data_IF_654194333574
#
_entry.id   IF_654194333574
#
_cell.length_a   1.000
_cell.length_b   1.000
_cell.length_c   1.000
_cell.angle_alpha   90.00
_cell.angle_beta   90.00
_cell.angle_gamma   90.00
#
_symmetry.space_group_name_H-M   'P 1'
#
loop_
_entity.id
_entity.type
_entity.pdbx_description
1 polymer ?
#
# COMPACT_ATOMS: atom_id res chain seq x y z
N UNK A 1 5.75 -18.54 34.31
CA UNK A 1 5.18 -18.00 33.04
C UNK A 1 4.28 -18.26 31.81
N UNK A 2 3.35 -18.89 31.92
CA UNK A 2 3.66 -20.80 31.34
C UNK A 2 1.88 -21.20 30.84
N UNK A 3 0.87 -20.64 31.30
CA UNK A 3 -0.38 -20.37 30.58
C UNK A 3 -1.26 -19.74 29.93
N UNK A 4 -1.34 -18.67 30.49
CA UNK A 4 -1.92 -16.88 30.44
C UNK A 4 -1.19 -16.80 28.77
N UNK A 5 -0.23 -16.45 29.17
CA UNK A 5 1.20 -15.70 28.40
C UNK A 5 0.39 -16.56 26.92
N UNK A 6 0.47 -18.14 26.83
CA UNK A 6 0.58 -18.97 25.66
C UNK A 6 -0.96 -18.79 25.53
N UNK A 7 -1.85 -18.55 25.91
CA UNK A 7 -2.91 -18.33 25.30
C UNK A 7 -3.56 -16.99 24.78
N UNK A 8 -2.88 -15.98 25.38
CA UNK A 8 -2.72 -14.62 24.76
C UNK A 8 -2.02 -14.61 23.28
N UNK A 9 -1.12 -14.94 23.26
CA UNK A 9 -0.16 -15.81 21.98
C UNK A 9 -1.30 -16.18 20.77
N UNK A 10 -1.87 -17.06 21.03
CA UNK A 10 -2.14 -18.14 20.15
C UNK A 10 -3.93 -17.34 20.10
N UNK A 11 -4.16 -16.75 21.03
CA UNK A 11 -5.70 -16.07 20.39
C UNK A 11 -5.67 -14.61 19.25
N UNK A 12 -3.92 -14.20 19.92
CA UNK A 12 -3.74 -13.03 18.74
C UNK A 12 -2.90 -13.82 17.18
N UNK A 13 -2.69 -14.52 17.10
CA UNK A 13 -2.20 -15.32 15.86
C UNK A 13 -3.14 -16.00 15.03
N UNK A 14 -4.74 -16.31 15.74
CA UNK A 14 -5.73 -16.69 15.45
C UNK A 14 -6.27 -15.02 14.65
N UNK A 15 -6.22 -13.77 15.03
CA UNK A 15 -6.89 -12.77 14.76
C UNK A 15 -6.23 -11.83 13.95
N UNK A 16 -4.95 -12.12 14.04
CA UNK A 16 -4.35 -11.66 12.59
C UNK A 16 -4.16 -12.66 11.16
N UNK A 17 -4.46 -14.18 11.61
CA UNK A 17 -4.72 -14.77 10.30
C UNK A 17 -5.95 -14.25 9.67
N UNK A 18 -7.30 -14.24 10.85
CA UNK A 18 -8.45 -13.48 10.33
C UNK A 18 -8.41 -11.77 9.50
N UNK A 19 -7.21 -11.14 9.77
CA UNK A 19 -7.48 -9.94 9.36
C UNK A 19 -6.65 -10.36 7.78
N UNK A 20 -5.22 -11.15 7.81
CA UNK A 20 -4.53 -11.06 6.66
C UNK A 20 -5.59 -11.79 5.85
N UNK A 21 -6.28 -12.69 6.10
CA UNK A 21 -7.48 -13.29 5.22
C UNK A 21 -8.64 -12.56 4.38
N UNK A 22 -9.16 -11.31 5.27
CA UNK A 22 -9.84 -10.32 4.69
C UNK A 22 -8.65 -9.27 3.67
N UNK A 23 -7.82 -8.45 4.21
CA UNK A 23 -6.58 -8.39 3.39
C UNK A 23 -6.70 -8.92 2.27
N UNK A 24 -6.47 -10.33 1.84
CA UNK A 24 -6.17 -10.77 0.95
C UNK A 24 -7.62 -10.70 0.31
N UNK A 25 -8.89 -11.28 0.42
CA UNK A 25 -10.31 -11.06 -0.12
C UNK A 25 -9.70 -9.79 -0.95
N UNK A 26 -9.83 -8.24 0.22
CA UNK A 26 -10.22 -6.63 -0.72
C UNK A 26 -9.23 -6.76 -1.50
N UNK A 27 -7.76 -7.11 -1.87
CA UNK A 27 -7.15 -7.12 -2.53
C UNK A 27 -7.15 -8.09 -4.10
N UNK A 28 -8.17 -9.25 -3.81
CA UNK A 28 -8.74 -9.90 -5.20
C UNK A 28 -9.58 -9.28 -5.69
N UNK A 29 -10.79 -9.05 -4.78
CA UNK A 29 -11.66 -7.92 -5.54
C UNK A 29 -11.09 -6.61 -5.89
N UNK A 30 -10.17 -6.06 -5.80
CA UNK A 30 -9.53 -4.80 -5.92
C UNK A 30 -8.95 -5.10 -7.65
N UNK A 31 -8.31 -6.54 -7.37
CA UNK A 31 -7.10 -6.51 -8.35
C UNK A 31 -8.46 -7.19 -10.25
N UNK A 32 -9.79 -7.59 -9.15
CA UNK A 32 -10.54 -8.16 -10.48
C UNK A 32 -11.56 -7.04 -10.63
N UNK A 33 -11.78 -6.37 -9.88
CA UNK A 33 -12.12 -4.79 -10.67
C UNK A 33 -11.00 -4.04 -12.01
N UNK A 34 -9.66 -4.24 -12.21
CA UNK A 34 -9.00 -3.46 -12.81
C UNK A 34 -9.43 -3.72 -14.28
N UNK A 35 -9.61 -2.78 -15.11
CA UNK A 35 -10.26 -2.45 -16.65
C UNK A 35 -8.77 -3.80 -17.67
N UNK A 36 -8.97 -3.84 -18.06
CA UNK A 36 -8.34 -4.83 -19.40
C UNK A 36 -7.47 -3.62 -20.03
N UNK A 37 -5.89 -4.07 -19.78
CA UNK A 37 -4.97 -3.05 -20.48
C UNK A 37 -4.93 -2.81 -21.72
N UNK A 38 -5.87 -3.78 -22.20
CA UNK A 38 -5.85 -4.11 -23.90
C UNK A 38 -7.16 -3.09 -24.37
N UNK A 39 -8.13 -2.72 -23.87
CA UNK A 39 -9.37 -2.24 -23.69
C UNK A 39 -9.78 -0.66 -23.52
N UNK A 40 -8.20 -0.49 -22.73
CA UNK A 40 -8.43 0.84 -22.61
C UNK A 40 -7.35 1.59 -23.71
N UNK A 41 -7.87 3.11 -24.13
CA UNK A 41 -7.04 3.70 -24.83
C UNK A 41 -5.60 4.60 -24.05
N UNK A 42 -4.97 5.12 -25.30
CA UNK A 42 -3.21 5.23 -24.64
C UNK A 42 -3.61 6.48 -23.93
N UNK A 43 -4.75 7.40 -23.94
CA UNK A 43 -4.83 7.88 -22.88
C UNK A 43 -5.33 7.69 -21.61
N UNK A 44 -6.37 7.09 -21.35
CA UNK A 44 -6.60 6.28 -20.45
C UNK A 44 -5.75 5.58 -19.47
N UNK A 45 -4.66 4.63 -20.28
CA UNK A 45 -3.48 3.79 -19.60
C UNK A 45 -1.91 4.71 -19.31
N UNK A 46 -2.24 6.09 -20.15
CA UNK A 46 -1.43 7.49 -19.72
C UNK A 46 -2.42 7.60 -18.03
N UNK A 47 -3.17 7.97 -17.69
CA UNK A 47 -3.93 8.69 -17.06
C UNK A 47 -3.60 7.65 -15.89
N UNK A 48 -4.08 6.50 -15.93
CA UNK A 48 -3.57 5.39 -14.71
C UNK A 48 -2.38 5.30 -13.45
N UNK A 49 -1.61 5.22 -15.07
CA UNK A 49 0.28 5.22 -14.35
C UNK A 49 0.14 6.98 -13.71
N UNK A 50 -0.15 8.11 -14.72
CA UNK A 50 -0.13 9.13 -14.02
C UNK A 50 -0.51 9.80 -12.10
N UNK A 51 -2.51 9.37 -12.58
CA UNK A 51 -2.21 9.21 -11.32
C UNK A 51 -2.08 8.00 -10.54
N UNK A 52 -1.30 7.17 -10.39
CA UNK A 52 -0.59 6.30 -9.61
C UNK A 52 0.74 7.21 -9.16
N UNK A 53 1.41 7.40 -10.18
CA UNK A 53 2.72 8.29 -9.77
C UNK A 53 2.47 9.26 -8.93
N UNK A 54 1.20 10.41 -9.13
CA UNK A 54 0.88 11.31 -8.30
C UNK A 54 0.41 11.06 -6.99
N UNK A 55 0.17 10.06 -6.61
CA UNK A 55 -0.29 9.42 -5.48
C UNK A 55 0.84 9.00 -4.49
N UNK A 56 1.80 7.95 -5.65
CA UNK A 56 2.54 7.19 -4.38
C UNK A 56 3.74 7.70 -4.39
N UNK A 57 4.35 8.74 -5.23
CA UNK A 57 6.24 9.14 -5.74
C UNK A 57 6.24 9.75 -3.98
N UNK A 58 5.29 11.05 -3.63
CA UNK A 58 5.60 11.68 -2.46
C UNK A 58 4.67 11.01 -1.29
N UNK A 59 4.11 9.63 -1.29
CA UNK A 59 3.25 9.94 -0.53
C UNK A 59 3.59 7.89 0.68
N UNK A 60 3.96 7.25 -0.15
CA UNK A 60 4.41 6.08 0.39
C UNK A 60 5.41 6.02 1.58
N UNK A 61 6.33 6.89 1.63
CA UNK A 61 7.63 6.95 2.79
C UNK A 61 6.80 7.76 3.97
N UNK A 62 5.58 8.80 3.50
CA UNK A 62 5.17 9.36 4.15
C UNK A 62 4.12 8.78 4.93
N UNK A 63 3.36 8.21 4.55
CA UNK A 63 2.93 6.89 5.27
C UNK A 63 3.07 5.65 6.07
N UNK A 64 4.42 5.28 5.88
CA UNK A 64 5.26 4.53 6.17
C UNK A 64 5.73 5.24 7.35
N UNK A 65 6.22 6.78 7.60
CA UNK A 65 6.48 7.36 8.25
C UNK A 65 5.83 7.43 9.86
N UNK A 66 3.85 7.32 8.60
CA UNK A 66 3.17 7.98 9.99
C UNK A 66 2.80 6.54 10.99
N UNK A 67 3.27 5.38 10.20
CA UNK A 67 3.33 3.92 10.78
C UNK A 67 4.21 4.22 12.03
N UNK A 68 5.63 4.06 11.37
CA UNK A 68 7.01 4.10 12.50
C UNK A 68 6.54 4.80 13.45
N UNK A 69 5.90 6.13 13.18
CA UNK A 69 5.89 7.19 14.44
C UNK A 69 4.74 6.89 15.57
N UNK A 70 3.79 6.47 14.84
CA UNK A 70 2.33 5.53 15.51
C UNK A 70 2.51 4.09 16.26
N UNK A 71 3.84 3.86 15.93
CA UNK A 71 4.29 2.32 16.68
C UNK A 71 4.39 2.50 18.06
N UNK A 72 3.61 1.29 19.04
CA UNK A 72 4.01 1.20 20.22
C UNK A 72 5.30 0.54 20.75
N UNK A 73 5.01 -0.65 19.69
CA UNK A 73 6.26 -1.72 19.84
C UNK A 73 7.35 -1.39 18.88
N UNK A 74 9.01 -2.11 19.87
CA UNK A 74 10.00 -2.11 19.00
C UNK A 74 10.31 -2.60 18.16
N UNK A 75 9.57 -4.28 17.94
CA UNK A 75 9.60 -4.61 17.20
C UNK A 75 8.66 -4.72 15.82
N UNK A 76 7.84 -3.79 15.84
CA UNK A 76 6.86 -3.13 14.86
C UNK A 76 7.88 -2.19 14.37
N UNK A 77 8.42 -1.13 15.00
CA UNK A 77 9.20 -0.06 14.67
C UNK A 77 10.38 -0.70 13.73
N UNK A 78 11.12 -1.76 13.75
CA UNK A 78 12.11 -2.34 13.28
C UNK A 78 12.10 -2.48 12.14
N UNK A 79 10.28 -3.53 12.17
CA UNK A 79 10.46 -3.95 10.86
C UNK A 79 9.67 -2.68 9.62
N UNK A 80 8.96 -1.33 10.56
CA UNK A 80 8.63 -0.66 9.27
C UNK A 80 9.66 0.53 9.33
N UNK A 81 10.90 0.24 10.13
CA UNK A 81 12.25 0.73 9.74
C UNK A 81 12.87 0.23 8.35
N UNK A 82 12.96 -0.94 8.56
CA UNK A 82 14.00 -1.89 7.83
C UNK A 82 13.09 -1.24 6.12
N UNK A 83 11.63 -1.88 6.34
CA UNK A 83 11.06 -1.11 4.90
C UNK A 83 11.83 0.12 4.30
N UNK A 84 11.36 1.37 5.38
CA UNK A 84 11.55 2.86 4.93
C UNK A 84 13.26 2.69 4.50
N UNK A 85 14.28 1.97 5.26
CA UNK A 85 16.02 2.17 4.64
C UNK A 85 16.02 1.49 3.16
N UNK A 86 14.97 0.86 3.33
CA UNK A 86 15.22 0.30 1.69
C UNK A 86 14.29 1.05 0.23
N UNK A 87 13.52 1.79 0.80
CA UNK A 87 12.68 3.19 -0.06
C UNK A 87 13.71 3.96 0.07
N UNK A 88 13.82 4.32 1.03
CA UNK A 88 14.86 5.61 0.71
C UNK A 88 16.25 5.53 0.57
N UNK A 89 16.85 4.24 0.57
CA UNK A 89 18.13 4.28 0.34
C UNK A 89 18.30 3.96 -1.35
N UNK A 90 17.21 3.12 -1.72
CA UNK A 90 17.35 2.55 -3.28
C UNK A 90 16.40 3.33 -4.13
N UNK A 91 16.15 4.50 -3.27
CA UNK A 91 15.33 6.06 -4.33
C UNK A 91 13.82 5.36 -4.81
N UNK A 92 13.26 4.70 -4.43
CA UNK A 92 12.00 3.96 -4.94
C UNK A 92 11.11 5.31 -5.38
N UNK A 93 10.68 6.82 -4.98
CA UNK A 93 9.94 7.66 -5.84
C UNK A 93 10.66 8.01 -7.18
N UNK A 94 12.55 8.10 -6.76
CA UNK A 94 12.90 8.31 -8.56
C UNK A 94 13.08 7.21 -9.16
N UNK A 95 12.71 5.72 -8.72
CA UNK A 95 12.36 4.64 -9.81
C UNK A 95 11.25 4.87 -10.41
N UNK A 96 10.10 5.48 -9.36
CA UNK A 96 8.98 5.36 -9.91
C UNK A 96 8.62 6.88 -10.74
N UNK A 97 9.14 7.71 -10.77
CA UNK A 97 9.65 9.18 -11.55
C UNK A 97 9.97 8.83 -13.13
N UNK A 98 10.84 7.76 -12.72
CA UNK A 98 11.85 7.37 -14.15
C UNK A 98 10.93 6.15 -15.18
N UNK A 99 10.41 5.20 -14.35
CA UNK A 99 8.89 4.34 -15.15
C UNK A 99 7.52 5.32 -15.23
N UNK A 100 7.69 6.62 -15.12
CA UNK A 100 6.60 7.24 -15.62
C UNK A 100 6.76 8.34 -16.38
N UNK A 101 7.96 8.44 -16.44
CA UNK A 101 9.02 9.45 -17.62
C UNK A 101 9.03 8.45 -18.96
N UNK A 102 9.42 6.83 -18.92
CA UNK A 102 9.58 6.51 -19.85
C UNK A 102 8.26 6.27 -20.45
N UNK A 103 7.28 5.87 -19.90
CA UNK A 103 5.81 5.58 -19.88
C UNK A 103 5.14 6.59 -21.08
N UNK A 104 5.47 8.03 -20.94
CA UNK A 104 5.29 9.32 -21.31
C UNK A 104 3.90 9.55 -20.37
N UNK A 105 3.80 9.28 -19.04
CA UNK A 105 2.55 9.31 -18.17
C UNK A 105 3.23 10.15 -16.77
N UNK A 106 4.43 10.76 -16.84
CA UNK A 106 4.75 12.10 -15.90
C UNK A 106 3.28 12.94 -15.75
N UNK A 107 2.85 12.98 -14.38
CA UNK A 107 1.68 14.03 -13.20
C UNK A 107 1.60 15.50 -13.90
N UNK A 108 0.28 15.05 -14.74
CA UNK A 108 -0.57 17.19 -14.55
C UNK A 108 -1.01 17.33 -13.40
N UNK A 109 -0.73 18.71 -13.18
CA UNK A 109 -2.03 19.13 -12.33
C UNK A 109 -3.28 18.80 -12.64
N UNK A 110 -4.10 18.34 -13.85
CA UNK A 110 -4.96 17.98 -13.74
C UNK A 110 -5.35 16.29 -12.90
N UNK A 111 -3.80 15.27 -13.27
CA UNK A 111 -3.84 14.25 -12.61
C UNK A 111 -4.12 13.72 -11.07
N UNK A 112 -3.20 14.87 -10.46
CA UNK A 112 -2.86 15.76 -8.95
C UNK A 112 -4.31 16.23 -8.71
N UNK A 113 -5.46 16.72 -9.16
CA UNK A 113 -6.50 17.31 -8.94
C UNK A 113 -7.43 16.17 -8.64
N UNK A 114 -7.32 15.34 -9.88
CA UNK A 114 -8.46 14.30 -9.97
C UNK A 114 -8.03 12.79 -9.05
N UNK A 115 -7.04 12.89 -8.10
CA UNK A 115 -7.16 12.05 -6.93
C UNK A 115 -6.45 12.85 -5.61
N UNK A 116 -7.18 14.22 -5.31
CA UNK A 116 -6.34 14.50 -4.38
C UNK A 116 -7.42 14.60 -3.08
N UNK A 117 -8.99 14.96 -3.46
CA UNK A 117 -10.00 14.48 -2.08
C UNK A 117 -9.51 12.95 -1.27
N UNK A 118 -9.45 11.90 -2.12
CA UNK A 118 -9.39 10.78 -1.36
C UNK A 118 -7.60 10.77 -1.06
N UNK A 119 -6.93 11.23 -1.63
CA UNK A 119 -5.34 11.28 -1.30
C UNK A 119 -5.34 11.83 0.29
N UNK A 120 -6.21 13.15 0.13
CA UNK A 120 -5.92 13.93 1.10
C UNK A 120 -7.29 13.47 2.48
N UNK A 121 -8.17 12.49 2.49
CA UNK A 121 -8.69 11.12 3.18
C UNK A 121 -8.05 10.45 3.57
N UNK A 122 -6.60 9.88 3.22
CA UNK A 122 -5.63 8.96 3.56
C UNK A 122 -4.67 9.49 4.21
N UNK A 123 -4.07 10.50 3.88
CA UNK A 123 -3.38 11.79 4.96
C UNK A 123 -3.70 11.78 6.52
N UNK A 124 -5.32 12.06 6.26
CA UNK A 124 -6.04 12.38 7.29
C UNK A 124 -6.07 11.29 8.55
N UNK A 125 -6.44 9.95 7.80
CA UNK A 125 -6.48 9.00 8.46
C UNK A 125 -5.13 8.68 9.18
N UNK A 126 -3.73 8.63 8.41
CA UNK A 126 -2.46 8.16 8.86
C UNK A 126 -2.11 9.56 9.90
N UNK A 127 -2.77 11.02 9.73
CA UNK A 127 -2.75 11.79 10.89
C UNK A 127 -2.87 11.26 12.27
N UNK A 128 -4.16 10.95 12.20
CA UNK A 128 -4.49 10.06 13.74
C UNK A 128 -3.45 9.45 14.17
N UNK A 129 -2.35 8.92 13.78
CA UNK A 129 -0.99 8.09 14.60
C UNK A 129 -1.86 6.95 14.91
N UNK A 130 -2.71 6.55 14.74
CA UNK A 130 -3.48 5.06 15.34
C UNK A 130 -2.27 3.42 14.76
N UNK A 131 -1.68 3.32 15.44
CA UNK A 131 -0.74 2.27 15.61
C UNK A 131 -1.38 1.19 14.02
N UNK A 132 -2.21 0.51 15.82
CA UNK A 132 -3.01 -0.75 14.47
C UNK A 132 -3.94 -0.76 13.23
N UNK A 133 -4.68 0.24 13.32
CA UNK A 133 -5.20 0.66 11.87
C UNK A 133 -4.36 1.18 10.69
N UNK A 134 -3.14 1.74 11.28
CA UNK A 134 -2.10 2.02 10.07
C UNK A 134 -1.57 1.13 9.40
N UNK A 135 -0.65 -0.02 10.65
CA UNK A 135 0.00 -1.02 10.39
C UNK A 135 -1.40 -1.75 9.09
N UNK A 136 -2.10 -2.22 9.59
CA UNK A 136 -3.03 -2.91 8.87
C UNK A 136 -3.75 -2.58 7.35
N UNK A 137 -3.66 -0.98 7.48
CA UNK A 137 -3.57 -0.38 5.99
C UNK A 137 -2.39 -0.74 5.16
N UNK A 138 -1.00 -0.34 6.00
CA UNK A 138 0.44 -0.83 5.31
C UNK A 138 0.41 -2.06 4.60
N UNK A 139 -0.08 -3.19 5.60
CA UNK A 139 -0.22 -4.76 5.12
C UNK A 139 -1.12 -5.12 3.79
N UNK A 140 -2.10 -4.14 4.02
CA UNK A 140 -2.95 -4.07 2.40
C UNK A 140 -2.19 -3.34 1.49
N UNK A 141 -1.89 -2.40 1.84
CA UNK A 141 -1.09 -1.41 0.41
C UNK A 141 0.04 -2.38 -0.23
N UNK A 142 0.56 -2.88 0.64
CA UNK A 142 2.36 -3.93 0.33
C UNK A 142 1.67 -5.10 -0.43
N UNK A 143 0.56 -5.67 0.06
CA UNK A 143 -0.01 -6.81 -0.48
C UNK A 143 -0.54 -6.67 -1.87
N UNK A 144 -1.18 -5.39 -2.05
CA UNK A 144 -1.83 -4.96 -3.17
C UNK A 144 -0.87 -4.43 -4.48
N UNK A 145 0.22 -4.14 -3.99
CA UNK A 145 1.45 -3.46 -4.82
C UNK A 145 2.21 -4.43 -5.22
N UNK A 146 2.44 -5.75 -4.77
CA UNK A 146 2.63 -6.87 -5.33
C UNK A 146 2.29 -7.47 -6.36
N UNK A 147 1.09 -7.45 -6.05
CA UNK A 147 0.11 -7.68 -7.15
C UNK A 147 -0.39 -7.25 -8.30
N UNK A 148 -0.25 -6.10 -8.03
CA UNK A 148 -0.51 -5.15 -8.69
C UNK A 148 0.65 -4.65 -9.96
N UNK A 149 2.02 -4.74 -9.39
CA UNK A 149 3.25 -4.55 -10.43
C UNK A 149 2.80 -5.28 -11.94
N UNK A 150 2.23 -6.47 -12.23
CA UNK A 150 2.48 -6.62 -13.62
C UNK A 150 1.45 -6.20 -14.53
N UNK A 151 -0.03 -5.68 -13.40
CA UNK A 151 -0.60 -4.82 -14.54
C UNK A 151 -0.37 -3.54 -14.81
N UNK A 152 0.61 -2.85 -13.85
CA UNK A 152 1.16 -1.79 -14.10
C UNK A 152 2.05 -1.47 -15.05
N UNK A 153 3.28 -3.04 -15.12
CA UNK A 153 3.92 -2.81 -16.18
C UNK A 153 3.45 -3.06 -17.53
N UNK A 154 2.28 -3.97 -18.13
CA UNK A 154 1.24 -4.27 -18.82
C UNK A 154 1.06 -2.87 -19.67
N UNK A 155 0.63 -2.07 -18.74
CA UNK A 155 0.10 -0.61 -19.41
C UNK A 155 1.27 0.39 -19.75
N UNK A 156 2.26 0.32 -19.10
CA UNK A 156 3.52 0.85 -19.33
C UNK A 156 4.64 0.52 -20.73
N UNK A 157 4.03 -0.98 -20.60
CA UNK A 157 4.94 -1.43 -21.95
C UNK A 157 4.10 -1.06 -23.44
N UNK A 158 2.46 -0.93 -23.34
CA UNK A 158 1.84 -0.87 -24.19
C UNK A 158 1.19 0.97 -24.59
N UNK A 159 2.42 1.71 -23.32
CA UNK A 159 2.53 2.78 -24.01
C UNK A 159 4.17 3.45 -24.61
N UNK A 160 4.61 2.47 -24.41
CA UNK A 160 5.97 2.01 -25.31
C UNK A 160 7.24 2.15 -24.11
N UNK A 161 7.19 2.10 -22.88
CA UNK A 161 8.06 2.06 -21.92
C UNK A 161 8.87 0.39 -22.11
N UNK A 162 10.07 0.78 -22.05
CA UNK A 162 11.06 -0.27 -21.78
C UNK A 162 11.85 -0.11 -20.36
N UNK A 163 11.63 0.89 -20.02
CA UNK A 163 11.88 0.72 -18.23
C UNK A 163 11.02 0.17 -17.26
N UNK A 164 11.49 -0.76 -16.67
CA UNK A 164 10.56 -1.54 -15.77
C UNK A 164 10.92 -1.83 -14.12
N UNK A 165 12.15 -1.29 -13.71
CA UNK A 165 12.80 -1.43 -12.64
C UNK A 165 11.88 -1.00 -11.34
N UNK A 166 11.22 -0.28 -11.33
CA UNK A 166 10.12 0.01 -10.53
C UNK A 166 9.21 -0.98 -10.48
N UNK A 167 8.43 -1.88 -11.28
CA UNK A 167 7.64 -3.01 -11.11
C UNK A 167 8.02 -4.53 -11.29
N UNK A 168 9.43 -4.36 -11.23
CA UNK A 168 10.43 -5.57 -10.84
C UNK A 168 11.08 -5.81 -9.71
N UNK A 169 11.33 -4.70 -9.06
CA UNK A 169 11.61 -4.20 -7.13
C UNK A 169 10.19 -4.96 -6.12
N UNK A 170 9.18 -4.23 -7.31
CA UNK A 170 8.20 -3.82 -5.96
C UNK A 170 7.52 -5.76 -6.56
N UNK A 171 7.27 -6.42 -7.46
CA UNK A 171 7.05 -7.64 -7.56
C UNK A 171 7.73 -8.39 -6.59
N UNK A 172 8.43 -8.15 -6.13
CA UNK A 172 9.65 -9.28 -5.49
C UNK A 172 9.48 -8.71 -4.15
N UNK A 173 9.75 -7.70 -3.96
CA UNK A 173 10.29 -7.15 -2.50
C UNK A 173 8.97 -7.02 -1.48
N UNK A 174 7.82 -6.70 -1.80
CA UNK A 174 7.04 -6.72 -0.89
C UNK A 174 6.16 -7.34 -0.66
N UNK A 175 6.67 -9.17 -1.14
CA UNK A 175 5.85 -10.33 -0.63
C UNK A 175 6.92 -10.51 1.22
N UNK A 176 7.83 -9.94 1.34
CA UNK A 176 8.42 -9.67 2.30
C UNK A 176 7.72 -8.56 3.19
N UNK A 177 8.12 -7.16 2.53
CA UNK A 177 7.36 -6.33 3.44
C UNK A 177 6.04 -6.90 4.18
N UNK A 178 4.96 -7.41 3.49
CA UNK A 178 3.61 -7.66 3.77
C UNK A 178 3.92 -8.35 4.81
N UNK A 179 4.58 -9.64 5.03
CA UNK A 179 5.00 -10.45 5.84
C UNK A 179 5.10 -9.89 7.20
N UNK A 180 6.29 -9.06 7.16
CA UNK A 180 6.76 -8.50 8.12
C UNK A 180 6.26 -7.29 8.92
N UNK A 181 4.67 -6.55 7.95
CA UNK A 181 3.93 -6.07 8.45
C UNK A 181 3.37 -6.63 9.66
N UNK A 182 2.75 -8.08 8.87
CA UNK A 182 1.87 -9.23 9.95
C UNK A 182 2.58 -9.04 11.25
N UNK A 183 3.66 -9.43 11.22
CA UNK A 183 4.78 -9.62 12.53
C UNK A 183 4.52 -8.34 13.25
N UNK A 184 4.82 -6.85 12.60
CA UNK A 184 4.23 -5.85 13.00
C UNK A 184 3.08 -5.39 14.04
N UNK A 185 2.08 -5.90 13.02
CA UNK A 185 0.41 -5.86 13.52
C UNK A 185 0.82 -6.52 15.04
N UNK A 186 0.68 -8.14 14.43
CA UNK A 186 0.73 -9.28 16.05
C UNK A 186 1.83 -8.70 16.61
N UNK A 187 2.46 -7.52 16.89
CA UNK A 187 3.42 -7.18 18.26
C UNK A 187 2.53 -6.05 18.67
N UNK A 188 1.87 -4.86 17.96
CA UNK A 188 1.45 -4.06 18.37
C UNK A 188 -0.10 -4.26 18.64
N UNK A 189 -0.92 -5.16 18.42
CA UNK A 189 -1.84 -5.65 19.20
C UNK A 189 -1.86 -6.40 20.41
N UNK A 190 -0.06 -7.00 20.63
CA UNK A 190 -0.47 -7.56 22.06
C UNK A 190 -0.29 -6.15 23.07
N UNK A 191 0.25 -5.17 21.85
CA UNK A 191 0.41 -3.64 23.61
C UNK A 191 -1.08 -2.63 23.25
N UNK A 192 -2.13 -2.73 22.43
CA UNK A 192 -3.44 -2.19 22.66
C UNK A 192 -4.42 -2.82 22.36
N UNK A 193 -5.38 -2.35 23.45
CA UNK A 193 -6.72 -2.51 23.46
C UNK A 193 -7.44 -3.12 21.99
N UNK A 194 -8.30 -4.17 22.22
CA UNK A 194 -9.26 -4.33 20.78
C UNK A 194 -9.96 -3.57 20.23
N UNK A 195 -9.45 -3.02 18.87
CA UNK A 195 -9.59 -2.27 18.71
C UNK A 195 -11.12 -2.46 17.43
N UNK A 196 -12.37 -1.92 17.57
CA UNK A 196 -13.40 -1.80 16.68
C UNK A 196 -13.54 -2.41 15.13
N UNK A 197 -14.01 -3.28 15.00
CA UNK A 197 -13.74 -3.88 13.33
C UNK A 197 -13.90 -2.62 12.16
N UNK A 198 -14.77 -1.58 12.49
CA UNK A 198 -15.23 -0.12 11.69
C UNK A 198 -13.54 0.93 11.73
N UNK A 199 -13.24 1.06 12.72
CA UNK A 199 -12.03 1.43 12.88
C UNK A 199 -10.82 0.98 12.09
N UNK A 200 -10.77 -0.65 12.44
CA UNK A 200 -9.78 -1.29 12.03
C UNK A 200 -9.35 -1.44 10.78
N UNK A 201 -10.23 -1.40 9.56
CA UNK A 201 -10.28 -1.26 8.22
C UNK A 201 -10.25 -0.10 7.81
N UNK A 202 -10.73 0.97 8.50
CA UNK A 202 -11.16 2.20 7.90
C UNK A 202 -10.50 2.84 6.87
N UNK A 203 -8.26 2.54 6.81
CA UNK A 203 -7.59 3.04 5.76
C UNK A 203 -7.44 1.99 4.55
N UNK A 204 -8.05 0.60 5.20
CA UNK A 204 -8.26 -0.12 3.72
C UNK A 204 -8.99 0.61 2.80
N UNK A 205 -10.56 0.72 3.40
CA UNK A 205 -11.29 1.18 2.49
C UNK A 205 -11.13 2.68 1.95
N UNK A 206 -10.14 3.21 2.45
CA UNK A 206 -9.74 4.47 2.28
C UNK A 206 -8.70 4.66 0.67
N UNK A 207 -8.06 3.47 1.20
CA UNK A 207 -7.11 3.01 -0.13
C UNK A 207 -7.64 2.55 -0.99
N UNK A 208 -8.57 1.29 -1.08
CA UNK A 208 -9.64 1.11 -2.37
C UNK A 208 -10.07 2.24 -2.75
N UNK A 209 -10.77 2.77 -2.35
CA UNK A 209 -11.43 4.58 -2.47
C UNK A 209 -10.31 4.85 -3.83
N UNK A 210 -9.46 5.29 -3.27
CA UNK A 210 -8.10 5.99 -3.55
C UNK A 210 -7.54 4.93 -5.23
N UNK A 211 -7.78 3.85 -4.95
CA UNK A 211 -7.12 3.26 -5.97
C UNK A 211 -7.99 3.01 -7.03
N UNK A 212 -9.26 2.63 -6.92
CA UNK A 212 -10.47 2.95 -7.62
C UNK A 212 -10.65 3.86 -8.39
N UNK A 213 -10.23 5.47 -7.53
CA UNK A 213 -10.33 6.45 -8.47
C UNK A 213 -8.89 6.38 -9.59
N UNK A 214 -7.94 5.86 -8.79
CA UNK A 214 -6.79 6.31 -9.84
C UNK A 214 -6.98 5.19 -11.36
N UNK A 215 -7.47 4.08 -11.16
CA UNK A 215 -7.96 3.17 -12.17
C UNK A 215 -8.83 3.66 -13.09
N UNK A 216 -10.22 4.00 -12.39
CA UNK A 216 -11.80 4.50 -13.39
C UNK A 216 -12.04 5.40 -13.50
N UNK A 217 -11.12 6.79 -13.36
CA UNK A 217 -11.45 8.34 -13.31
C UNK A 217 -11.41 8.68 -15.07
N UNK A 218 -11.66 8.68 -15.86
CA UNK A 218 -12.09 9.11 -17.06
C UNK A 218 -12.36 10.75 -17.28
#
# INVERSE_FOLDING_TARGET
>A
MTSVAAGLVTANESKTASIQAHLDRAIEDLLASLPNPRELSAEQRRGIIARYTAVLEGNFIYWMTGAYISAGSDEARTKIMDNLREEVRDCHPGMMRRFAIAAQATPTEADAQAVYPDLMNVRLFIGRLSAVPIVVTMAFFEGFIQRFMPYLAELAQRQGSAEMEYTDVHGICDVTHTQELFRALDAEMALTPPVPANELYEGVELLRTLIQNIVVNN
#
